data_IF_228997218218
#
_entry.id   IF_228997218218
#
_cell.length_a   1.000
_cell.length_b   1.000
_cell.length_c   1.000
_cell.angle_alpha   90.00
_cell.angle_beta   90.00
_cell.angle_gamma   90.00
#
_symmetry.space_group_name_H-M   'P 1'
#
loop_
_entity.id
_entity.type
_entity.pdbx_description
1 polymer ?
#
# COMPACT_ATOMS: atom_id res chain seq x y z
N UNK A 1 -18.51 3.00 8.39
CA UNK A 1 -17.26 3.73 7.91
C UNK A 1 -15.86 3.11 8.14
N UNK A 2 -14.61 3.44 7.90
CA UNK A 2 -13.55 2.44 7.74
C UNK A 2 -12.54 3.38 9.46
N UNK A 3 -12.00 2.41 9.46
CA UNK A 3 -10.62 2.71 10.17
C UNK A 3 -10.03 3.60 10.61
N UNK A 4 -9.76 4.61 11.58
CA UNK A 4 -8.12 5.92 11.19
C UNK A 4 -7.22 4.55 11.36
N UNK A 5 -6.28 5.84 10.60
CA UNK A 5 -4.18 5.43 11.40
C UNK A 5 -4.21 5.00 13.02
N UNK A 6 -4.94 6.45 13.81
CA UNK A 6 -4.59 5.96 14.99
C UNK A 6 -5.92 4.85 15.80
N UNK A 7 -7.14 4.72 15.64
CA UNK A 7 -7.57 4.02 15.48
C UNK A 7 -7.04 2.23 15.74
N UNK A 8 -6.72 1.81 14.26
CA UNK A 8 -5.55 1.07 13.55
C UNK A 8 -4.45 1.08 14.42
N UNK A 9 -3.65 1.77 14.76
CA UNK A 9 -2.90 1.54 15.57
C UNK A 9 -3.10 0.86 17.33
N UNK A 10 -3.80 2.07 18.13
CA UNK A 10 -4.20 1.54 19.14
C UNK A 10 -4.43 -0.12 19.22
N UNK A 11 -5.55 -0.37 18.47
CA UNK A 11 -6.49 -1.53 18.47
C UNK A 11 -5.53 -2.86 17.96
N UNK A 12 -4.49 -2.68 17.47
CA UNK A 12 -2.93 -3.49 16.81
C UNK A 12 -2.24 -3.45 18.23
N UNK A 13 -2.49 -2.62 19.58
CA UNK A 13 -1.78 -2.51 20.72
C UNK A 13 -0.34 -2.13 20.32
N UNK A 14 -0.02 -0.99 19.28
CA UNK A 14 1.00 0.31 18.99
C UNK A 14 0.56 1.39 19.58
N UNK A 15 1.60 2.13 19.42
CA UNK A 15 2.09 3.32 20.19
C UNK A 15 2.45 4.20 18.59
N UNK A 16 1.49 5.08 18.13
CA UNK A 16 2.46 6.34 17.00
C UNK A 16 3.27 6.73 17.49
N UNK A 17 4.45 6.78 16.60
CA UNK A 17 5.39 7.71 16.81
C UNK A 17 5.61 9.62 16.11
N UNK A 18 4.28 9.08 15.54
CA UNK A 18 4.33 10.35 14.39
C UNK A 18 3.85 9.87 12.92
N UNK A 19 3.73 11.03 12.25
CA UNK A 19 3.45 11.53 11.14
C UNK A 19 4.32 11.83 10.03
N UNK A 20 5.15 11.73 9.05
CA UNK A 20 5.49 12.41 7.69
C UNK A 20 4.80 12.61 6.42
N UNK A 21 4.95 13.28 5.62
CA UNK A 21 4.49 13.43 4.44
C UNK A 21 5.30 12.89 3.56
N UNK A 22 4.41 12.29 2.09
CA UNK A 22 5.37 11.26 1.55
C UNK A 22 6.90 12.13 0.77
N UNK A 23 7.59 11.09 0.85
CA UNK A 23 9.24 11.96 0.58
C UNK A 23 10.32 12.23 1.85
N UNK A 24 9.30 12.61 3.12
CA UNK A 24 10.30 12.06 3.96
C UNK A 24 10.55 11.15 5.46
N UNK A 25 11.68 10.88 4.91
CA UNK A 25 11.81 9.80 6.06
C UNK A 25 11.47 9.88 7.68
N UNK A 26 10.79 8.52 8.09
CA UNK A 26 10.38 8.61 9.42
C UNK A 26 11.83 8.58 10.38
N UNK A 27 11.32 9.20 11.96
CA UNK A 27 12.28 9.73 12.56
C UNK A 27 13.03 8.11 13.73
N UNK A 28 11.92 7.01 13.29
CA UNK A 28 12.08 5.54 13.82
C UNK A 28 13.50 5.24 13.35
N UNK A 29 14.51 4.70 13.53
CA UNK A 29 15.50 4.05 13.57
C UNK A 29 15.94 2.23 13.67
N UNK A 30 15.18 1.83 14.80
CA UNK A 30 14.66 0.29 14.96
C UNK A 30 13.89 0.34 14.06
N UNK A 31 13.35 -1.10 14.51
CA UNK A 31 12.18 -1.70 13.88
C UNK A 31 10.90 -1.60 13.96
N UNK A 32 9.82 -1.89 13.01
CA UNK A 32 8.84 -1.54 12.82
C UNK A 32 7.94 -1.40 12.28
N UNK A 33 6.96 -0.58 12.39
CA UNK A 33 5.67 -0.65 11.56
C UNK A 33 5.26 0.67 10.64
N UNK A 34 4.74 0.96 9.39
CA UNK A 34 4.03 2.12 8.91
C UNK A 34 2.47 1.66 7.89
N UNK A 35 2.08 2.93 8.23
CA UNK A 35 0.91 2.97 7.44
C UNK A 35 0.97 3.99 6.41
N UNK A 36 0.69 4.16 5.49
CA UNK A 36 0.91 5.36 4.12
C UNK A 36 -0.48 5.27 4.04
N UNK A 37 -0.66 6.83 4.24
CA UNK A 37 -2.60 7.31 4.63
C UNK A 37 -2.40 8.22 3.54
N UNK A 38 -3.83 8.71 3.42
CA UNK A 38 -4.81 10.21 2.42
C UNK A 38 -4.31 11.39 3.52
N UNK A 39 -4.06 11.09 4.82
CA UNK A 39 -4.54 12.16 5.69
C UNK A 39 -3.28 12.32 6.47
N UNK A 40 -2.69 13.13 7.14
CA UNK A 40 -2.04 13.19 8.42
C UNK A 40 -2.16 13.61 9.79
N UNK A 41 -3.89 13.63 9.95
CA UNK A 41 -4.31 13.01 11.08
C UNK A 41 -4.40 12.22 11.39
N UNK A 42 -3.92 11.18 12.75
CA UNK A 42 -4.38 9.46 12.77
C UNK A 42 -5.93 9.60 12.90
N UNK A 43 -6.41 10.68 13.71
CA UNK A 43 -7.88 10.51 13.62
C UNK A 43 -9.17 10.43 12.75
N UNK A 44 -8.08 10.86 11.70
CA UNK A 44 -9.59 10.76 10.16
C UNK A 44 -9.79 9.39 9.93
N UNK A 45 -11.06 9.07 9.94
CA UNK A 45 -11.38 7.92 9.59
C UNK A 45 -12.41 7.77 8.02
N UNK A 46 -11.99 8.98 7.45
CA UNK A 46 -12.16 8.95 6.38
C UNK A 46 -11.50 9.78 5.33
N UNK A 47 -11.12 9.12 4.04
CA UNK A 47 -9.89 9.26 3.40
C UNK A 47 -10.15 10.62 2.38
N UNK A 48 -9.34 11.08 2.18
CA UNK A 48 -9.15 12.65 1.03
C UNK A 48 -9.37 12.15 0.08
N UNK A 49 -9.49 11.33 -0.89
CA UNK A 49 -9.08 10.61 -2.20
C UNK A 49 -10.57 9.67 -2.28
N UNK A 50 -12.12 10.31 -3.39
CA UNK A 50 -13.19 9.32 -3.27
C UNK A 50 -12.06 7.75 -4.20
N UNK A 51 -11.86 8.25 -4.98
CA UNK A 51 -11.35 7.19 -6.25
C UNK A 51 -9.94 7.01 -6.52
N UNK A 52 -9.65 6.62 -7.04
CA UNK A 52 -8.28 6.03 -7.46
C UNK A 52 -7.59 6.88 -8.93
N UNK A 53 -6.79 8.00 -8.97
CA UNK A 53 -6.64 8.38 -10.25
C UNK A 53 -5.52 8.28 -10.74
N UNK A 54 -5.38 7.27 -11.91
CA UNK A 54 -3.91 7.07 -12.11
C UNK A 54 -2.80 7.90 -12.58
N UNK A 55 -1.67 7.73 -12.42
CA UNK A 55 -0.70 8.92 -13.13
C UNK A 55 -0.04 8.11 -14.25
N UNK A 56 -0.27 8.69 -15.46
CA UNK A 56 0.01 8.38 -16.72
C UNK A 56 1.59 8.39 -17.52
N UNK A 57 2.64 9.12 -16.34
CA UNK A 57 3.80 9.03 -16.17
C UNK A 57 4.56 7.59 -15.26
N UNK A 58 3.94 7.13 -14.71
CA UNK A 58 4.29 6.03 -13.77
C UNK A 58 3.69 4.86 -14.59
N UNK A 59 2.45 4.90 -15.32
CA UNK A 59 2.58 3.89 -16.39
C UNK A 59 3.35 3.94 -17.23
N UNK A 60 3.76 4.54 -17.89
CA UNK A 60 4.93 4.86 -19.03
C UNK A 60 6.11 4.24 -18.21
N UNK A 61 6.94 4.83 -17.30
CA UNK A 61 7.95 4.46 -16.62
C UNK A 61 7.70 2.87 -16.42
N UNK A 62 6.85 2.46 -16.23
CA UNK A 62 6.60 0.38 -15.90
C UNK A 62 6.58 0.25 -17.03
N UNK A 63 6.12 0.40 -18.03
CA UNK A 63 6.09 -0.10 -19.22
C UNK A 63 7.82 -0.28 -20.00
N UNK A 64 8.51 0.59 -19.58
CA UNK A 64 9.86 1.09 -20.16
C UNK A 64 10.60 0.06 -19.72
N UNK A 65 10.19 -0.05 -18.37
CA UNK A 65 10.97 -1.11 -17.41
C UNK A 65 10.69 -2.68 -17.72
N UNK A 66 9.26 -2.85 -17.69
CA UNK A 66 8.46 -3.95 -17.69
C UNK A 66 7.79 -3.74 -19.12
N UNK A 67 8.33 -3.98 -21.13
CA UNK A 67 7.43 -4.17 -21.38
C UNK A 67 6.12 -5.49 -21.46
N UNK A 68 6.38 -6.28 -21.20
CA UNK A 68 5.71 -7.43 -21.12
C UNK A 68 4.67 -7.14 -20.13
N UNK A 69 4.46 -6.83 -19.45
CA UNK A 69 3.57 -6.09 -18.25
C UNK A 69 2.00 -6.60 -18.77
N UNK A 70 1.33 -7.49 -18.08
CA UNK A 70 -0.30 -7.87 -18.73
C UNK A 70 -1.14 -7.92 -17.58
N UNK A 71 -1.98 -8.71 -17.82
CA UNK A 71 -3.18 -9.09 -16.70
C UNK A 71 -3.89 -10.31 -17.57
N UNK A 72 -3.92 -11.08 -16.73
CA UNK A 72 -4.76 -12.88 -16.97
C UNK A 72 -3.66 -13.51 -17.83
N UNK A 73 -2.40 -13.37 -18.31
CA UNK A 73 -1.68 -13.87 -19.19
C UNK A 73 -2.02 -13.24 -20.25
N UNK A 74 -2.31 -12.09 -20.93
CA UNK A 74 -2.49 -11.31 -22.33
C UNK A 74 -2.00 -9.88 -21.72
N UNK A 75 -0.92 -9.69 -22.73
CA UNK A 75 -0.64 -7.91 -22.92
C UNK A 75 -2.04 -7.27 -22.71
N UNK A 76 -1.84 -5.83 -22.35
CA UNK A 76 -2.71 -4.93 -21.56
C UNK A 76 -2.07 -3.62 -21.83
N UNK A 77 -2.65 -2.51 -21.94
CA UNK A 77 -3.08 -1.24 -22.39
C UNK A 77 -2.51 -0.68 -20.84
N UNK A 78 -2.08 0.41 -20.82
CA UNK A 78 -2.28 1.44 -19.90
C UNK A 78 -3.24 1.72 -18.59
N UNK A 79 -4.47 1.67 -20.08
CA UNK A 79 -5.79 1.98 -19.68
C UNK A 79 -6.24 1.17 -18.82
N UNK A 80 -6.11 -0.75 -19.53
CA UNK A 80 -6.41 -1.86 -18.56
C UNK A 80 -5.78 -1.79 -17.50
N UNK A 81 -4.38 -1.62 -17.49
CA UNK A 81 -3.67 -1.99 -15.49
C UNK A 81 -4.12 -1.03 -14.63
N UNK A 82 -4.31 0.27 -15.57
CA UNK A 82 -5.41 1.22 -14.42
C UNK A 82 -7.07 0.84 -14.00
N UNK A 83 -7.03 0.53 -14.89
CA UNK A 83 -8.59 -0.07 -14.31
C UNK A 83 -8.54 -0.99 -13.42
N UNK A 84 -7.90 -2.48 -13.68
CA UNK A 84 -7.47 -3.68 -13.15
C UNK A 84 -7.23 -3.64 -11.98
N UNK A 85 -5.90 -1.98 -11.48
CA UNK A 85 -5.41 -1.68 -10.32
C UNK A 85 -6.75 -1.13 -9.32
N UNK A 86 -7.56 -0.34 -10.49
CA UNK A 86 -8.45 0.40 -9.85
C UNK A 86 -9.73 -0.25 -8.96
N UNK A 87 -10.00 -1.57 -9.61
CA UNK A 87 -10.52 -2.22 -8.65
C UNK A 87 -10.41 -3.14 -7.32
N UNK A 88 -9.75 -2.57 -6.76
CA UNK A 88 -8.99 -2.82 -5.58
C UNK A 88 -8.93 -1.59 -4.99
N UNK A 89 -9.31 -0.34 -5.21
CA UNK A 89 -9.66 0.94 -4.30
C UNK A 89 -10.36 0.49 -3.61
N UNK A 90 -10.54 0.53 -2.57
CA UNK A 90 -11.64 0.99 -0.94
C UNK A 90 -12.17 2.43 -1.00
N UNK A 91 -13.41 2.84 -1.63
CA UNK A 91 -13.71 4.17 -0.95
C UNK A 91 -13.73 4.44 0.52
N UNK A 92 -13.28 5.96 0.11
CA UNK A 92 -13.45 6.84 1.57
C UNK A 92 -12.18 6.02 2.82
N UNK A 93 -11.57 5.39 2.31
CA UNK A 93 -10.58 4.36 3.65
C UNK A 93 -9.28 5.31 3.89
N UNK A 94 -8.87 5.80 4.75
CA UNK A 94 -7.59 6.99 4.67
C UNK A 94 -6.11 5.78 4.20
N UNK A 95 -6.43 4.43 4.93
CA UNK A 95 -5.28 3.47 4.95
C UNK A 95 -5.35 2.71 3.58
N UNK A 96 -4.06 3.34 2.75
CA UNK A 96 -3.35 2.63 1.32
C UNK A 96 -2.33 1.53 1.15
N UNK A 97 -1.48 1.61 2.69
CA UNK A 97 -0.60 0.56 2.54
C UNK A 97 -0.02 0.23 3.96
N UNK A 98 0.25 -0.89 4.40
CA UNK A 98 0.66 -1.12 5.41
C UNK A 98 1.56 -1.96 5.24
N UNK A 99 3.13 -1.81 5.85
CA UNK A 99 4.92 -2.27 5.61
C UNK A 99 5.30 -2.00 6.82
N UNK A 100 6.30 -3.17 7.10
CA UNK A 100 7.27 -3.45 8.27
C UNK A 100 8.76 -3.10 7.81
N UNK A 101 9.48 -2.99 8.89
CA UNK A 101 10.84 -2.95 8.87
C UNK A 101 11.96 -3.45 9.76
N UNK A 102 12.30 -4.61 9.42
CA UNK A 102 12.50 -5.38 10.05
C UNK A 102 13.67 -5.48 10.93
N UNK A 103 14.53 -3.60 10.66
CA UNK A 103 15.75 -3.35 11.57
C UNK A 103 15.94 -1.74 11.10
N UNK A 104 14.79 -1.10 10.43
CA UNK A 104 14.66 0.56 10.29
C UNK A 104 13.90 0.88 9.19
N UNK A 105 12.46 1.30 10.35
CA UNK A 105 11.55 2.21 10.05
C UNK A 105 11.84 3.34 8.62
N UNK A 106 12.99 3.88 9.31
CA UNK A 106 13.24 5.22 8.52
C UNK A 106 13.86 4.72 7.22
N UNK A 107 15.26 3.63 7.20
CA UNK A 107 15.62 3.50 5.97
C UNK A 107 14.69 2.57 5.40
N UNK A 108 14.01 1.72 5.61
CA UNK A 108 12.71 0.71 4.77
C UNK A 108 11.68 1.95 4.29
N UNK A 109 11.41 3.09 4.47
CA UNK A 109 10.32 3.80 4.16
C UNK A 109 11.06 4.92 2.73
N UNK A 110 12.82 5.02 3.29
CA UNK A 110 13.25 5.64 2.45
C UNK A 110 13.73 5.01 1.49
N UNK A 111 14.10 3.65 0.93
CA UNK A 111 13.50 2.37 -0.11
C UNK A 111 12.69 2.40 -0.36
N UNK A 112 11.59 2.41 0.18
CA UNK A 112 10.18 2.56 -0.59
C UNK A 112 10.43 3.79 -2.06
N UNK A 113 10.54 4.99 -1.05
CA UNK A 113 10.78 6.26 -1.91
C UNK A 113 11.34 6.41 -2.95
N UNK A 114 12.90 6.05 -2.86
CA UNK A 114 13.47 5.84 -3.83
C UNK A 114 13.66 4.30 -4.60
N UNK A 115 13.42 3.41 -4.40
CA UNK A 115 12.76 2.34 -5.90
C UNK A 115 12.19 2.47 -6.73
N UNK A 116 12.23 2.68 -7.85
CA UNK A 116 11.74 2.66 -9.25
C UNK A 116 10.74 2.13 -9.75
N UNK A 117 9.15 2.23 -9.86
CA UNK A 117 8.50 1.10 -9.89
C UNK A 117 9.05 -0.09 -11.17
N UNK A 118 8.33 -1.14 -11.19
CA UNK A 118 9.23 -2.49 -12.14
C UNK A 118 10.86 -2.70 -11.23
N UNK A 119 11.19 -2.32 -10.21
CA UNK A 119 11.83 -3.18 -9.65
C UNK A 119 11.42 -3.81 -8.25
N UNK A 120 12.45 -4.64 -8.51
CA UNK A 120 12.60 -5.90 -7.22
C UNK A 120 12.93 -5.37 -5.80
N UNK A 121 13.88 -4.20 -6.30
CA UNK A 121 14.59 -4.71 -4.76
C UNK A 121 14.81 -2.83 -4.54
N UNK A 122 15.37 -2.42 -3.43
CA UNK A 122 15.37 -3.01 -2.86
C UNK A 122 14.01 -2.85 -1.87
N UNK A 123 12.95 -2.33 -2.35
CA UNK A 123 11.39 -2.42 -1.79
C UNK A 123 10.50 -2.54 -3.20
N UNK A 124 9.90 -3.72 -2.99
CA UNK A 124 9.34 -4.17 -4.29
C UNK A 124 7.53 -4.16 -3.87
N UNK A 125 7.16 -4.02 -2.62
CA UNK A 125 6.11 -3.64 -1.75
C UNK A 125 5.13 -2.52 -2.36
N UNK A 126 3.76 -2.68 -1.80
CA UNK A 126 3.12 -1.12 -2.33
C UNK A 126 3.08 -0.60 -3.68
N UNK A 127 3.68 -1.28 -4.58
CA UNK A 127 4.35 -0.39 -5.52
C UNK A 127 2.65 0.44 -6.63
N UNK A 128 1.80 -0.30 -6.43
CA UNK A 128 0.92 0.42 -7.01
C UNK A 128 0.35 1.55 -6.08
N UNK A 129 0.60 2.38 -5.04
CA UNK A 129 1.24 3.56 -4.54
C UNK A 129 1.64 4.64 -5.61
N UNK A 130 3.03 4.10 -6.65
CA UNK A 130 3.24 4.64 -7.24
C UNK A 130 2.88 4.93 -8.89
N UNK A 131 1.44 4.47 -8.51
CA UNK A 131 0.55 4.67 -10.32
C UNK A 131 -0.23 5.48 -9.73
N UNK A 132 -0.69 6.67 -8.72
CA UNK A 132 -1.21 7.31 -8.32
C UNK A 132 -1.02 8.53 -8.68
N UNK A 133 -1.94 9.31 -8.80
CA UNK A 133 -1.51 10.84 -9.50
C UNK A 133 -1.25 11.74 -7.74
N UNK A 134 -2.16 11.52 -6.89
CA UNK A 134 -1.72 11.71 -5.87
C UNK A 134 -0.78 11.23 -5.17
N UNK A 135 -0.13 10.74 -5.39
CA UNK A 135 1.12 10.21 -4.42
C UNK A 135 1.93 11.45 -3.40
N UNK A 136 1.93 12.48 -4.01
CA UNK A 136 2.89 13.49 -3.13
C UNK A 136 2.00 13.54 -2.35
N UNK A 137 0.52 13.41 -2.09
CA UNK A 137 -0.06 14.08 -1.23
C UNK A 137 -0.31 13.37 -0.05
N UNK A 138 0.73 12.23 0.41
CA UNK A 138 -0.17 10.85 0.91
C UNK A 138 1.31 11.23 2.09
N UNK A 139 0.60 10.44 3.28
CA UNK A 139 1.37 11.22 4.78
C UNK A 139 1.63 9.06 4.97
N UNK A 140 2.95 9.49 5.74
CA UNK A 140 3.75 7.72 6.57
C UNK A 140 3.57 8.04 7.91
N UNK A 141 2.83 7.38 8.64
CA UNK A 141 2.33 7.33 10.03
C UNK A 141 3.10 5.92 10.18
N UNK A 142 3.92 6.25 11.71
CA UNK A 142 4.79 5.00 11.95
C UNK A 142 5.06 4.41 13.17
N UNK A 143 4.82 3.55 13.49
CA UNK A 143 5.27 3.09 15.11
C UNK A 143 6.53 1.93 15.04
N UNK A 144 7.38 2.22 16.91
CA UNK A 144 7.97 1.18 16.60
C UNK A 144 7.84 -0.51 17.18
N UNK A 145 8.34 -1.32 16.65
CA UNK A 145 7.25 -3.02 16.87
C UNK A 145 8.93 -3.84 17.34
N UNK A 146 8.80 -4.47 18.60
CA UNK A 146 9.52 -5.48 18.45
C UNK A 146 9.62 -5.88 17.75
N UNK A 147 8.36 -6.92 17.76
CA UNK A 147 8.23 -7.42 16.61
C UNK A 147 7.28 -7.15 15.03
N UNK A 148 8.13 -6.44 14.38
CA UNK A 148 7.78 -6.13 13.11
C UNK A 148 6.09 -6.92 12.61
N UNK A 149 6.88 -8.49 12.18
CA UNK A 149 5.99 -9.82 11.54
C UNK A 149 4.70 -9.76 12.24
N UNK A 150 4.74 -9.94 13.49
CA UNK A 150 3.16 -9.96 14.02
C UNK A 150 2.58 -8.64 14.12
N UNK A 151 3.39 -7.91 14.15
CA UNK A 151 2.56 -6.28 14.09
C UNK A 151 2.05 -5.94 12.48
N UNK A 152 2.53 -6.29 11.92
CA UNK A 152 1.84 -5.91 10.21
C UNK A 152 0.96 -6.86 10.15
N UNK A 153 1.31 -8.00 10.56
CA UNK A 153 -0.56 -9.21 10.54
C UNK A 153 -1.18 -8.83 11.42
N UNK A 154 -0.98 -8.46 12.72
CA UNK A 154 -2.22 -7.54 13.48
C UNK A 154 -2.76 -6.15 12.76
N UNK A 155 -1.92 -5.64 11.93
CA UNK A 155 -2.22 -4.19 11.65
C UNK A 155 -3.50 -4.55 10.02
N UNK A 156 -2.91 -5.38 9.55
CA UNK A 156 -3.71 -5.76 8.72
C UNK A 156 -4.97 -6.49 9.17
N UNK A 157 -4.67 -7.93 10.04
CA UNK A 157 -6.20 -8.68 10.54
C UNK A 157 -7.36 -7.67 10.79
N UNK A 158 -6.80 -6.13 11.33
CA UNK A 158 -7.95 -5.23 12.09
C UNK A 158 -8.51 -4.19 11.10
N UNK A 159 -7.36 -4.06 10.01
CA UNK A 159 -7.73 -3.29 8.78
C UNK A 159 -8.97 -4.13 8.16
N UNK A 160 -8.80 -5.05 8.01
CA UNK A 160 -9.68 -6.20 7.12
C UNK A 160 -11.20 -6.31 7.71
N UNK A 161 -11.19 -6.13 9.30
CA UNK A 161 -12.18 -6.76 9.95
C UNK A 161 -13.18 -4.88 10.42
N UNK A 162 -12.53 -4.16 9.77
CA UNK A 162 -12.72 -2.47 9.78
C UNK A 162 -13.58 -2.68 8.78
N UNK A 163 -13.49 -3.22 7.39
CA UNK A 163 -13.89 -3.12 6.32
C UNK A 163 -15.23 -3.23 5.82
N UNK A 164 -16.42 -3.02 5.71
CA UNK A 164 -18.12 -3.12 5.58
C UNK A 164 -17.75 -4.37 4.47
N UNK A 165 -19.02 -5.22 4.91
CA UNK A 165 -19.22 -6.17 3.83
C UNK A 165 -20.07 -5.80 2.55
N UNK A 166 -20.73 -4.51 3.01
CA UNK A 166 -21.31 -3.59 1.59
C UNK A 166 -19.96 -3.39 0.59
N UNK A 167 -18.81 -2.85 1.17
CA UNK A 167 -18.00 -2.14 0.56
C UNK A 167 -17.09 -3.57 0.02
N UNK A 168 -16.51 -4.42 0.87
CA UNK A 168 -16.02 -5.39 0.32
C UNK A 168 -15.96 -6.38 -0.73
N UNK A 169 -17.68 -6.75 -0.86
CA UNK A 169 -17.89 -7.37 -2.00
C UNK A 169 -17.97 -6.83 -3.28
N UNK A 170 -17.81 -5.58 -3.16
CA UNK A 170 -17.82 -4.66 -4.79
C UNK A 170 -16.38 -4.57 -5.52
N UNK A 171 -15.46 -5.00 -4.39
CA UNK A 171 -13.99 -5.41 -4.63
C UNK A 171 -13.73 -6.61 -5.45
N UNK A 172 -12.73 -6.14 -6.65
CA UNK A 172 -12.40 -7.33 -6.98
C UNK A 172 -12.20 -8.47 -6.81
N UNK A 173 -11.52 -8.87 -5.71
CA UNK A 173 -11.08 -9.58 -4.76
C UNK A 173 -11.62 -9.93 -3.02
N UNK A 174 -12.83 -9.88 -3.14
CA UNK A 174 -13.85 -9.65 -1.65
C UNK A 174 -13.45 -10.50 -1.08
N UNK A 175 -12.83 -11.69 -0.71
CA UNK A 175 -12.02 -12.36 0.08
C UNK A 175 -10.93 -12.24 0.53
N UNK A 176 -10.07 -11.31 -0.09
CA UNK A 176 -8.75 -10.75 -0.11
C UNK A 176 -8.67 -9.61 0.30
N UNK A 177 -9.46 -9.27 1.23
CA UNK A 177 -9.65 -7.60 1.44
C UNK A 177 -7.95 -7.17 2.25
N UNK A 178 -7.08 -5.95 1.52
CA UNK A 178 -6.71 -5.26 2.61
C UNK A 178 -6.46 -4.13 1.63
N UNK A 179 -5.29 -3.06 2.39
CA UNK A 179 -5.46 -1.79 1.67
C UNK A 179 -4.93 -2.02 0.70
N UNK A 180 -5.60 -0.98 -0.55
CA UNK A 180 -5.32 -0.75 -1.80
C UNK A 180 -3.73 -1.62 -2.37
N UNK A 181 -2.97 -0.92 -1.80
CA UNK A 181 -1.60 -1.68 -2.55
C UNK A 181 -1.03 -2.17 -1.98
N UNK A 182 -1.43 -3.25 -0.95
CA UNK A 182 -0.86 -4.48 -0.17
C UNK A 182 -1.65 -5.27 -1.13
N UNK A 183 -0.64 -6.07 -1.84
CA UNK A 183 -0.66 -7.20 -2.95
C UNK A 183 -0.86 -8.16 -1.34
N UNK A 184 0.11 -8.76 -1.15
CA UNK A 184 0.37 -10.00 0.50
C UNK A 184 -0.81 -9.05 1.41
N UNK A 185 -2.21 -10.13 1.41
CA UNK A 185 -3.11 -10.10 2.64
C UNK A 185 -2.57 -10.32 3.75
N UNK A 186 -2.01 -11.42 3.55
CA UNK A 186 -1.08 -12.14 4.72
C UNK A 186 0.24 -12.77 4.24
N UNK A 187 1.25 -13.51 5.85
CA UNK A 187 1.84 -14.20 4.99
C UNK A 187 1.20 -15.50 4.17
N UNK A 188 1.74 -15.89 2.77
CA UNK A 188 1.33 -17.06 2.11
C UNK A 188 0.03 -16.96 1.08
N UNK A 189 -0.63 -15.70 1.65
CA UNK A 189 -1.96 -15.38 1.05
C UNK A 189 -2.06 -13.59 0.15
N UNK A 190 -2.30 -13.91 -1.33
CA UNK A 190 -2.15 -12.89 -2.32
C UNK A 190 -3.60 -12.56 -2.64
N UNK A 191 -3.73 -11.44 -3.03
CA UNK A 191 -4.78 -10.96 -3.82
C UNK A 191 -4.39 -11.39 -5.17
N UNK A 192 -5.46 -11.75 -5.90
CA UNK A 192 -6.23 -12.11 -6.88
C UNK A 192 -5.58 -11.19 -7.98
N UNK A 193 -4.84 -10.25 -8.10
CA UNK A 193 -4.94 -9.55 -9.33
C UNK A 193 -4.85 -9.55 -10.65
N UNK A 194 -4.40 -11.39 -11.20
CA UNK A 194 -3.82 -11.37 -12.55
C UNK A 194 -2.76 -10.31 -13.01
N UNK A 195 -2.21 -9.53 -12.63
CA UNK A 195 -1.08 -8.95 -12.95
C UNK A 195 -0.01 -9.79 -13.20
N UNK A 196 0.75 -9.63 -14.41
CA UNK A 196 2.43 -10.16 -14.98
C UNK A 196 3.06 -9.33 -15.20
N UNK A 197 4.36 -9.51 -15.37
CA UNK A 197 5.28 -9.17 -16.00
C UNK A 197 5.58 -7.96 -15.09
N UNK A 198 5.12 -7.25 -14.48
CA UNK A 198 5.30 -5.94 -13.50
C UNK A 198 6.85 -5.73 -13.22
N UNK A 199 7.65 -6.31 -12.92
CA UNK A 199 9.02 -6.32 -12.28
C UNK A 199 9.91 -7.21 -13.06
N UNK A 200 11.00 -6.22 -13.07
CA UNK A 200 12.29 -6.60 -13.87
C UNK A 200 12.36 -7.88 -13.97
N UNK A 201 12.75 -8.80 -14.73
CA UNK A 201 13.35 -10.28 -14.72
C UNK A 201 15.01 -10.31 -13.68
N UNK A 202 14.99 -11.31 -12.75
CA UNK A 202 16.04 -11.22 -12.07
C UNK A 202 16.99 -11.91 -13.22
N UNK A 203 18.28 -11.09 -12.97
CA UNK A 203 19.46 -11.92 -14.11
C UNK A 203 20.31 -12.34 -12.82
#
# INVERSE_FOLDING_TARGET
MTISVGALFEQSGLQSMGVVPWGTPPSVTGPGVYVVASTPDPDDAVGLFGTYEPDAAAFLALRLLCPDVGIDGRAASDQELAARIGRFWIPSTPILYIGLAGTSVQNRVKQYYTTAIGRRSPHAGGWWLKTMADLPELHVHFAPAVDPDSAEARLLSTFRASVPESVSSTLHDPERVAPFANIDVRKGLRKRHGLSGYKVARV
#
